data_IF_709678578836
#
_entry.id   IF_709678578836
#
_cell.length_a   1.000
_cell.length_b   1.000
_cell.length_c   1.000
_cell.angle_alpha   90.00
_cell.angle_beta   90.00
_cell.angle_gamma   90.00
#
_symmetry.space_group_name_H-M   'P 1'
#
loop_
_entity.id
_entity.type
_entity.pdbx_description
1 polymer ?
#
# COMPACT_ATOMS: atom_id res chain seq x y z
N UNK A 1 -5.57 44.72 2.47
CA UNK A 1 -6.59 45.05 3.39
C UNK A 1 -6.87 43.31 3.43
N UNK A 2 -6.33 42.20 4.17
CA UNK A 2 -6.79 40.63 4.27
C UNK A 2 -7.90 41.10 4.92
N UNK A 3 -9.33 40.39 4.00
CA UNK A 3 -10.36 40.42 4.41
C UNK A 3 -10.60 39.68 5.45
N UNK A 4 -11.07 39.78 6.75
CA UNK A 4 -11.71 39.61 7.79
C UNK A 4 -12.28 38.21 7.66
N UNK A 5 -13.30 38.22 6.99
CA UNK A 5 -13.77 36.98 6.87
C UNK A 5 -12.70 35.86 6.04
N UNK A 6 -11.74 36.37 5.56
CA UNK A 6 -10.39 35.12 5.28
C UNK A 6 -9.83 34.38 6.31
N UNK A 7 -9.82 35.66 7.26
CA UNK A 7 -9.29 34.90 8.56
C UNK A 7 -10.05 34.52 9.42
N UNK A 8 -11.09 34.56 9.82
CA UNK A 8 -12.10 33.48 9.93
C UNK A 8 -12.27 32.36 9.63
N UNK A 9 -12.53 32.44 8.17
CA UNK A 9 -12.44 30.65 7.38
C UNK A 9 -11.05 29.81 7.94
N UNK A 10 -9.78 30.73 7.64
CA UNK A 10 -8.37 30.12 7.93
C UNK A 10 -9.07 29.62 9.28
N UNK A 11 -9.18 30.40 10.44
CA UNK A 11 -9.40 29.89 11.89
C UNK A 11 -10.08 29.24 12.21
N UNK A 12 -11.52 28.78 11.80
CA UNK A 12 -12.67 27.74 11.40
C UNK A 12 -11.80 26.60 11.08
N UNK A 13 -10.95 26.75 9.71
CA UNK A 13 -10.40 25.36 8.91
C UNK A 13 -9.48 24.80 9.99
N UNK A 14 -8.54 25.68 10.80
CA UNK A 14 -7.36 25.47 11.42
C UNK A 14 -8.56 24.59 13.20
N UNK A 15 -9.03 25.06 13.51
CA UNK A 15 -9.97 24.59 14.66
C UNK A 15 -10.76 23.57 13.87
N UNK A 16 -11.28 23.34 12.71
CA UNK A 16 -11.58 21.75 12.71
C UNK A 16 -10.81 21.24 12.27
N UNK A 17 -9.92 21.09 11.72
CA UNK A 17 -8.41 20.57 11.63
C UNK A 17 -7.48 20.46 13.21
N UNK A 18 -7.81 20.76 13.90
CA UNK A 18 -7.59 20.94 15.70
C UNK A 18 -8.60 19.71 16.36
N UNK A 19 -9.30 19.52 15.60
CA UNK A 19 -10.76 18.67 16.19
C UNK A 19 -9.96 17.08 16.35
N UNK A 20 -9.99 16.76 17.51
CA UNK A 20 -9.31 15.63 18.58
C UNK A 20 -10.06 14.99 17.86
N UNK A 21 -9.75 14.25 17.01
CA UNK A 21 -10.18 12.59 17.05
C UNK A 21 -10.10 12.07 18.34
N UNK A 22 -11.55 11.35 19.10
CA UNK A 22 -11.23 11.02 20.14
C UNK A 22 -10.04 11.03 21.54
N UNK A 23 -9.31 12.29 21.48
CA UNK A 23 -8.55 12.46 22.36
C UNK A 23 -7.27 13.09 21.52
N UNK A 24 -7.04 12.73 20.44
CA UNK A 24 -5.70 12.77 19.59
C UNK A 24 -5.70 13.85 18.79
N UNK A 25 -4.55 14.28 18.39
CA UNK A 25 -4.45 15.38 17.49
C UNK A 25 -4.61 14.42 16.13
N UNK A 26 -5.58 15.26 15.09
CA UNK A 26 -5.61 14.49 13.62
C UNK A 26 -4.43 14.27 12.90
N UNK A 27 -3.42 15.01 13.25
CA UNK A 27 -2.14 14.88 12.77
C UNK A 27 -1.76 13.06 13.24
N UNK A 28 -1.70 12.74 13.87
CA UNK A 28 -1.32 11.55 14.35
C UNK A 28 -2.21 10.26 14.07
N UNK A 29 -3.30 10.68 13.76
CA UNK A 29 -4.42 9.59 13.08
C UNK A 29 -3.84 9.26 11.69
N UNK A 30 -3.48 10.45 11.03
CA UNK A 30 -3.25 10.24 9.37
C UNK A 30 -1.64 9.88 9.00
N UNK A 31 -0.54 9.74 10.42
CA UNK A 31 0.57 9.91 10.03
C UNK A 31 0.77 8.28 9.95
N UNK A 32 0.02 7.72 10.87
CA UNK A 32 -0.07 6.18 10.97
C UNK A 32 0.08 5.46 9.88
N UNK A 33 -1.30 5.93 9.30
CA UNK A 33 -1.09 4.55 7.94
C UNK A 33 -0.30 5.40 6.85
N UNK A 34 -0.09 6.41 6.95
CA UNK A 34 1.31 6.65 6.15
C UNK A 34 2.70 5.91 6.70
N UNK A 35 3.04 5.86 7.45
CA UNK A 35 3.77 5.10 8.28
C UNK A 35 4.24 3.74 7.77
N UNK A 36 2.98 3.20 7.78
CA UNK A 36 2.34 1.86 8.17
C UNK A 36 2.58 1.82 6.09
N UNK A 37 2.47 1.97 5.34
CA UNK A 37 2.48 2.76 3.94
C UNK A 37 3.94 2.20 3.61
N UNK A 38 4.53 3.26 3.94
CA UNK A 38 5.79 3.74 3.80
C UNK A 38 6.65 2.06 3.78
N UNK A 39 6.46 1.54 5.11
CA UNK A 39 7.12 0.39 5.42
C UNK A 39 6.99 -1.04 4.86
N UNK A 40 5.49 -1.00 4.25
CA UNK A 40 5.15 -2.02 3.26
C UNK A 40 5.78 -1.98 1.77
N UNK A 41 5.52 -0.52 1.49
CA UNK A 41 6.12 -0.23 0.28
C UNK A 41 7.54 -0.64 -0.12
N UNK A 42 8.18 -0.59 1.10
CA UNK A 42 9.98 -1.23 0.97
C UNK A 42 10.02 -1.90 1.14
N UNK A 43 9.13 -2.76 2.15
CA UNK A 43 9.36 -4.30 1.89
C UNK A 43 9.16 -4.93 0.29
N UNK A 44 7.88 -4.09 -0.19
CA UNK A 44 7.28 -5.10 -1.23
C UNK A 44 8.29 -4.73 -2.19
N UNK A 45 9.02 -4.06 -2.74
CA UNK A 45 10.08 -3.33 -3.35
C UNK A 45 11.50 -4.51 -3.38
N UNK A 46 11.35 -4.59 -1.92
CA UNK A 46 12.53 -5.58 -1.69
C UNK A 46 12.41 -7.25 -2.16
N UNK A 47 11.12 -7.40 -2.02
CA UNK A 47 10.35 -8.94 -2.17
C UNK A 47 10.50 -9.23 -3.58
N UNK A 48 10.17 -7.60 -4.60
CA UNK A 48 9.57 -8.00 -5.97
C UNK A 48 11.11 -8.16 -6.92
N UNK A 49 12.17 -7.14 -6.21
CA UNK A 49 13.37 -7.68 -6.92
C UNK A 49 14.13 -8.95 -6.34
N UNK A 50 13.82 -9.76 -5.48
CA UNK A 50 14.32 -11.01 -5.73
C UNK A 50 13.47 -12.31 -6.58
N UNK A 51 12.16 -11.92 -6.23
CA UNK A 51 11.43 -12.78 -7.20
C UNK A 51 11.39 -12.58 -8.18
N UNK A 52 12.37 -11.53 -8.90
CA UNK A 52 12.56 -11.22 -9.99
C UNK A 52 13.61 -12.18 -10.88
N UNK A 53 14.60 -11.84 -9.93
CA UNK A 53 16.35 -12.67 -9.51
C UNK A 53 15.59 -14.90 -10.33
N UNK A 54 15.33 -14.66 -8.85
CA UNK A 54 14.38 -16.05 -8.90
C UNK A 54 13.35 -16.10 -10.29
N UNK A 55 12.68 -15.74 -10.35
CA UNK A 55 12.11 -15.63 -11.88
C UNK A 55 13.05 -15.93 -13.20
N UNK A 56 14.12 -15.32 -13.04
CA UNK A 56 15.04 -15.10 -14.24
C UNK A 56 15.68 -16.56 -14.15
N UNK A 57 16.29 -17.01 -12.94
CA UNK A 57 17.07 -17.99 -12.96
C UNK A 57 15.93 -19.66 -12.89
N UNK A 58 14.62 -19.19 -12.50
CA UNK A 58 13.74 -20.29 -13.44
C UNK A 58 13.62 -20.80 -14.87
N UNK A 59 13.24 -19.61 -15.62
CA UNK A 59 13.56 -19.68 -16.90
C UNK A 59 14.59 -20.24 -17.59
N UNK A 60 15.97 -19.90 -16.87
CA UNK A 60 16.86 -20.54 -17.44
C UNK A 60 16.90 -21.84 -17.05
N UNK A 61 16.46 -22.53 -16.16
CA UNK A 61 16.55 -23.43 -15.72
C UNK A 61 16.11 -24.53 -16.56
N UNK A 62 14.49 -23.77 -16.89
CA UNK A 62 13.46 -24.43 -17.59
C UNK A 62 13.67 -24.22 -19.29
N UNK A 63 14.80 -23.60 -19.96
CA UNK A 63 15.44 -23.46 -21.12
C UNK A 63 16.21 -24.70 -21.13
N UNK A 64 17.02 -24.93 -19.86
CA UNK A 64 17.71 -26.53 -19.89
C UNK A 64 17.19 -27.23 -19.83
N UNK A 65 15.65 -27.56 -19.53
CA UNK A 65 15.07 -28.76 -19.48
C UNK A 65 14.58 -29.26 -17.60
N UNK A 66 15.71 -28.33 -17.03
CA UNK A 66 15.82 -28.64 -15.53
C UNK A 66 14.15 -28.55 -14.87
N UNK A 67 13.47 -28.03 -15.60
CA UNK A 67 11.97 -27.12 -14.47
C UNK A 67 11.09 -27.40 -15.87
N UNK A 68 10.25 -28.22 -15.82
CA UNK A 68 8.49 -28.21 -16.52
C UNK A 68 7.89 -27.02 -16.34
N UNK A 69 7.90 -25.95 -17.09
CA UNK A 69 6.91 -24.92 -16.82
C UNK A 69 5.39 -24.95 -16.73
N UNK A 70 4.90 -26.39 -17.27
CA UNK A 70 4.02 -26.74 -16.98
C UNK A 70 3.35 -26.76 -15.39
N UNK A 71 4.34 -27.90 -14.81
CA UNK A 71 3.97 -27.89 -13.63
C UNK A 71 4.06 -26.82 -12.23
N UNK A 72 4.87 -25.78 -12.94
CA UNK A 72 5.20 -24.54 -12.39
C UNK A 72 3.86 -23.42 -12.30
N UNK A 73 2.45 -23.50 -13.54
CA UNK A 73 2.28 -22.51 -13.79
C UNK A 73 0.89 -23.54 -13.47
N UNK A 74 0.42 -24.63 -13.13
CA UNK A 74 -0.29 -25.19 -12.24
C UNK A 74 -0.24 -25.08 -11.03
N UNK A 75 0.71 -25.43 -10.76
CA UNK A 75 0.53 -25.13 -8.82
C UNK A 75 0.74 -23.14 -8.76
N UNK A 76 1.07 -22.21 -9.75
CA UNK A 76 0.86 -20.92 -9.22
C UNK A 76 -0.30 -20.92 -9.68
N UNK A 77 -1.22 -21.60 -10.31
CA UNK A 77 -2.79 -21.48 -10.57
C UNK A 77 -3.35 -21.77 -9.53
N UNK A 78 -3.24 -23.07 -8.85
CA UNK A 78 -3.82 -23.38 -7.15
C UNK A 78 -3.95 -22.57 -6.15
N UNK A 79 -2.12 -21.60 -5.75
CA UNK A 79 -2.06 -21.08 -4.69
C UNK A 79 -3.09 -19.53 -5.72
N UNK A 80 -2.90 -19.60 -6.61
CA UNK A 80 -3.80 -17.95 -7.02
C UNK A 80 -5.37 -18.28 -6.95
N UNK A 81 -5.83 -19.43 -6.88
CA UNK A 81 -7.31 -19.45 -6.72
C UNK A 81 -7.74 -19.95 -5.54
N UNK A 82 -6.18 -20.31 -4.70
CA UNK A 82 -6.79 -20.28 -3.09
C UNK A 82 -6.62 -19.28 -2.45
N UNK A 83 -5.33 -17.93 -2.60
CA UNK A 83 -5.10 -17.00 -2.18
C UNK A 83 -5.74 -15.46 -3.34
N UNK A 84 -6.26 -15.97 -4.04
CA UNK A 84 -6.62 -14.71 -4.73
C UNK A 84 -7.95 -14.22 -4.30
N UNK A 85 -9.30 -14.99 -3.86
CA UNK A 85 -10.49 -14.94 -3.73
C UNK A 85 -10.01 -13.75 -2.28
N UNK A 86 -8.91 -14.47 -1.23
CA UNK A 86 -8.83 -13.80 -0.05
C UNK A 86 -8.39 -12.41 -0.51
N UNK A 87 -7.35 -12.78 -1.31
CA UNK A 87 -6.61 -10.83 -1.08
C UNK A 87 -7.89 -9.97 -2.20
N UNK A 88 -8.61 -10.58 -2.67
CA UNK A 88 -9.87 -9.80 -2.90
C UNK A 88 -10.54 -9.09 -2.26
N UNK A 89 -10.84 -10.07 -1.16
CA UNK A 89 -12.05 -9.22 0.13
C UNK A 89 -11.50 -8.71 0.59
N UNK A 90 -9.89 -8.80 1.12
CA UNK A 90 -9.19 -7.78 2.01
C UNK A 90 -9.15 -6.32 1.50
N UNK A 91 -8.96 -6.52 0.08
CA UNK A 91 -8.96 -4.84 -0.86
C UNK A 91 -10.11 -4.67 -0.63
N UNK A 92 -11.20 -5.12 -0.59
CA UNK A 92 -12.50 -4.50 -0.70
C UNK A 92 -13.39 -4.15 0.69
N UNK A 93 -12.58 -4.60 2.01
CA UNK A 93 -12.77 -3.58 2.92
C UNK A 93 -11.81 -2.40 2.90
N UNK A 94 -10.13 -2.65 1.82
CA UNK A 94 -9.34 -1.60 2.49
C UNK A 94 -9.77 -0.42 1.87
N UNK A 95 -10.72 -0.43 0.42
CA UNK A 95 -11.14 1.02 -0.15
C UNK A 95 -12.70 1.38 0.52
N UNK A 96 -13.06 0.10 1.34
CA UNK A 96 -14.03 0.78 2.16
C UNK A 96 -13.67 1.66 3.20
N UNK A 97 -12.18 2.12 3.81
CA UNK A 97 -12.25 2.52 4.45
C UNK A 97 -11.60 3.81 4.18
N UNK A 98 -11.60 4.50 3.23
CA UNK A 98 -11.66 5.81 2.28
C UNK A 98 -10.01 7.13 3.02
N UNK A 99 -10.33 7.31 4.44
CA UNK A 99 -9.62 8.00 4.76
C UNK A 99 -8.24 7.75 5.57
N UNK A 100 -8.53 6.62 5.39
CA UNK A 100 -7.11 5.69 6.16
C UNK A 100 -5.95 5.16 4.81
N UNK A 101 -7.04 4.88 3.70
CA UNK A 101 -6.54 4.11 2.68
C UNK A 101 -5.38 5.09 1.80
N UNK A 102 -5.85 6.49 1.68
CA UNK A 102 -5.05 7.44 1.00
C UNK A 102 -3.70 7.63 1.52
N UNK A 103 -3.56 7.99 2.83
CA UNK A 103 -2.67 7.97 3.69
C UNK A 103 -1.84 7.24 3.48
N UNK A 104 -2.26 5.69 3.45
CA UNK A 104 -1.79 4.22 2.93
C UNK A 104 -0.97 3.80 2.03
N UNK A 105 -2.24 4.23 0.54
CA UNK A 105 -1.43 4.14 -0.81
C UNK A 105 -0.69 4.87 -1.15
N UNK A 106 -0.84 6.42 -0.36
CA UNK A 106 0.62 7.69 -0.51
C UNK A 106 1.94 6.94 -0.41
N UNK A 107 1.67 6.92 1.29
CA UNK A 107 3.03 5.95 1.90
C UNK A 107 3.66 4.43 0.97
N UNK A 108 2.72 4.02 0.88
CA UNK A 108 3.16 2.47 -0.23
C UNK A 108 3.68 3.29 -1.62
N UNK A 109 2.83 3.97 -2.24
CA UNK A 109 4.10 4.79 -3.65
C UNK A 109 5.37 4.73 -2.77
N UNK A 110 5.13 5.71 -2.09
CA UNK A 110 6.63 6.64 -1.78
C UNK A 110 7.45 5.46 -0.91
N UNK A 111 6.86 4.40 -0.37
CA UNK A 111 8.13 3.82 -0.21
C UNK A 111 8.32 2.67 -1.21
N UNK A 112 7.79 2.05 -1.70
CA UNK A 112 8.18 1.49 -2.91
C UNK A 112 8.91 2.60 -4.02
N UNK A 113 8.45 3.75 -4.54
CA UNK A 113 9.33 4.38 -5.36
C UNK A 113 10.74 4.91 -5.08
N UNK A 114 11.00 5.38 -3.87
CA UNK A 114 11.82 6.19 -2.95
C UNK A 114 12.48 5.56 -2.43
N UNK A 115 12.44 3.72 -1.75
CA UNK A 115 13.30 3.35 -1.14
C UNK A 115 14.17 2.10 -1.90
#
# INVERSE_FOLDING_TARGET
MIDAAALTVLDDLLKMMSGSFNGLPSLVVMAVPLVVGLILGYIVKKILKIGLILVAIALVAAYFGFINLGNVTSEAQSMVNQYGPVAMSYLSIFFGIVPLSIGLVIGFILGFVFS
#
